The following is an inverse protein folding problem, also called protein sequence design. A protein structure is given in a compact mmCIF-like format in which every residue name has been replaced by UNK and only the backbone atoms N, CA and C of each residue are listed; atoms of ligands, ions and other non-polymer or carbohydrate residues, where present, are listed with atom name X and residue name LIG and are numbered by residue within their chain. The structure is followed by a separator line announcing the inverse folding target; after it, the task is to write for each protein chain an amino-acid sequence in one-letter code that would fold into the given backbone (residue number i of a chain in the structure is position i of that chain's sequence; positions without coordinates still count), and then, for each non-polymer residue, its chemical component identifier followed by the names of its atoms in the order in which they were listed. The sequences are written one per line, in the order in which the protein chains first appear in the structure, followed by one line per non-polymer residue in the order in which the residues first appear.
data_IF_776215645354
#
_entry.id   IF_776215645354
#
_cell.length_a   1.000
_cell.length_b   1.000
_cell.length_c   1.000
_cell.angle_alpha   90.00
_cell.angle_beta   90.00
_cell.angle_gamma   90.00
#
_symmetry.space_group_name_H-M   'P 1'
#
loop_
_entity.id
_entity.type
_entity.pdbx_description
1 polymer ?
#
# COMPACT_ATOMS: atom_id res chain seq x y z
N UNK A 1 -37.16 22.60 14.71
CA UNK A 1 -35.30 22.06 14.04
C UNK A 1 -35.07 20.72 13.74
N UNK A 2 -34.86 20.44 11.96
CA UNK A 2 -34.14 19.09 11.83
C UNK A 2 -32.69 19.13 12.27
N UNK A 3 -32.57 18.06 12.64
CA UNK A 3 -31.06 17.42 12.76
C UNK A 3 -30.69 17.32 11.60
N UNK A 4 -29.52 18.13 11.28
CA UNK A 4 -28.41 18.02 9.80
C UNK A 4 -28.10 17.07 10.70
N UNK A 5 -27.70 15.52 9.97
CA UNK A 5 -26.81 14.68 9.65
C UNK A 5 -25.66 15.06 9.21
N UNK A 6 -24.50 15.19 9.88
CA UNK A 6 -23.15 15.19 9.83
C UNK A 6 -23.24 14.35 8.43
N UNK A 7 -22.41 15.31 7.59
CA UNK A 7 -22.01 14.10 6.16
C UNK A 7 -20.90 13.34 7.11
N UNK A 8 -21.01 11.99 7.09
CA UNK A 8 -20.07 11.30 7.12
C UNK A 8 -18.83 10.57 5.88
N UNK A 9 -17.26 10.55 6.39
CA UNK A 9 -16.92 10.52 7.53
C UNK A 9 -16.77 12.58 7.60
N UNK A 10 -16.60 12.37 9.37
CA UNK A 10 -16.25 13.76 9.78
C UNK A 10 -14.94 14.01 9.67
N UNK A 11 -14.22 14.77 9.13
CA UNK A 11 -12.79 15.27 9.11
C UNK A 11 -12.45 14.90 10.02
N UNK A 12 -11.19 14.43 9.81
CA UNK A 12 -10.62 14.34 11.66
C UNK A 12 -9.95 15.58 12.18
N UNK A 13 -9.10 16.11 10.75
CA UNK A 13 -8.96 17.49 11.28
C UNK A 13 -9.49 18.77 11.72
N UNK A 14 -10.75 18.30 11.87
CA UNK A 14 -11.41 19.39 12.80
C UNK A 14 -11.54 19.43 14.34
N UNK A 15 -10.99 18.27 14.11
CA UNK A 15 -10.55 18.20 15.96
C UNK A 15 -9.18 18.11 16.18
N UNK A 16 -8.05 18.53 14.95
CA UNK A 16 -6.71 18.55 15.31
C UNK A 16 -6.60 19.96 15.13
N UNK A 17 -6.53 20.76 15.81
CA UNK A 17 -5.53 21.92 16.31
C UNK A 17 -3.79 21.68 15.50
N UNK A 18 -4.00 21.71 14.13
CA UNK A 18 -2.50 22.11 13.43
C UNK A 18 -2.05 23.57 13.78
N UNK A 19 -1.60 23.80 14.87
CA UNK A 19 -0.84 25.35 15.38
C UNK A 19 0.46 25.36 14.68
N UNK A 20 0.84 25.60 13.69
CA UNK A 20 2.33 25.61 13.11
C UNK A 20 2.99 26.42 14.35
N UNK A 21 3.95 27.46 13.79
CA UNK A 21 5.00 28.47 15.07
C UNK A 21 4.66 29.13 15.71
N UNK A 22 3.05 29.46 15.33
CA UNK A 22 2.19 30.35 15.76
C UNK A 22 1.80 30.43 17.41
N UNK A 23 3.18 31.45 18.39
CA UNK A 23 3.11 32.04 19.64
C UNK A 23 4.26 30.86 20.07
N UNK A 24 5.21 30.73 18.99
CA UNK A 24 6.18 29.92 19.68
C UNK A 24 7.85 30.88 19.74
N UNK A 25 7.84 32.03 18.71
CA UNK A 25 8.81 32.94 19.08
C UNK A 25 8.54 34.02 19.72
N UNK A 26 9.02 33.90 20.86
CA UNK A 26 9.68 35.50 21.44
C UNK A 26 9.21 36.16 22.37
N UNK A 27 7.95 35.26 23.12
CA UNK A 27 7.50 35.71 24.47
C UNK A 27 7.17 34.39 25.73
N UNK A 28 7.58 35.03 26.69
CA UNK A 28 7.33 34.17 27.71
C UNK A 28 5.59 34.05 28.11
N UNK A 29 4.77 34.16 27.43
CA UNK A 29 3.52 33.91 26.91
C UNK A 29 2.57 33.24 25.93
N UNK A 30 3.69 32.50 25.21
CA UNK A 30 3.78 31.50 24.45
C UNK A 30 2.45 30.88 24.93
N UNK A 31 1.11 30.10 23.72
CA UNK A 31 0.58 29.08 24.03
C UNK A 31 -0.30 28.93 26.10
N UNK A 32 -1.01 29.43 26.53
CA UNK A 32 -1.62 29.05 27.61
C UNK A 32 -3.04 28.83 27.23
N UNK A 33 -3.40 27.87 27.51
CA UNK A 33 -4.49 27.19 27.43
C UNK A 33 -5.61 26.90 25.95
N UNK A 34 -4.71 26.81 24.89
CA UNK A 34 -4.70 26.36 23.63
C UNK A 34 -3.99 25.54 23.03
N UNK A 35 -4.68 24.66 21.97
CA UNK A 35 -3.56 23.83 20.97
C UNK A 35 -3.63 22.61 21.60
N UNK A 36 -2.64 21.82 20.75
CA UNK A 36 -2.01 20.52 21.08
C UNK A 36 -0.91 20.27 21.12
N UNK A 37 0.08 19.71 22.74
CA UNK A 37 1.35 19.31 22.80
C UNK A 37 1.73 18.22 21.19
N UNK A 38 2.71 18.37 20.97
CA UNK A 38 3.63 17.92 19.45
C UNK A 38 4.57 16.96 19.97
N UNK A 39 4.35 15.70 20.44
CA UNK A 39 5.72 14.63 20.18
C UNK A 39 5.44 13.83 18.80
N UNK A 40 6.87 13.30 18.97
CA UNK A 40 7.74 12.58 17.67
C UNK A 40 7.93 13.12 16.72
N UNK A 41 7.51 12.85 15.76
CA UNK A 41 8.94 12.92 14.43
C UNK A 41 7.54 15.06 13.83
N UNK A 42 8.83 15.89 12.88
CA UNK A 42 8.31 16.79 12.91
C UNK A 42 7.11 16.26 11.28
N UNK A 43 5.99 17.28 12.02
CA UNK A 43 4.77 16.72 10.68
C UNK A 43 4.66 18.00 9.75
N UNK A 44 5.16 17.62 8.60
CA UNK A 44 4.81 18.48 8.00
C UNK A 44 3.78 18.80 7.23
N UNK A 45 3.06 20.14 7.21
CA UNK A 45 1.22 20.07 6.82
C UNK A 45 0.87 20.90 5.48
N UNK A 46 2.16 21.81 5.19
CA UNK A 46 1.98 22.09 3.72
C UNK A 46 3.73 22.08 2.81
N UNK A 47 3.70 21.84 2.22
CA UNK A 47 5.27 21.58 1.50
C UNK A 47 5.40 23.35 0.64
N UNK A 48 6.70 23.27 -0.23
CA UNK A 48 6.94 24.50 -0.64
C UNK A 48 7.50 25.69 -0.21
N UNK A 49 7.90 27.22 -0.80
CA UNK A 49 8.20 27.79 -0.13
C UNK A 49 7.87 28.74 1.45
N UNK A 50 6.68 27.98 1.42
CA UNK A 50 5.39 28.82 2.85
C UNK A 50 4.96 27.30 3.52
N UNK A 51 6.38 26.49 3.76
CA UNK A 51 6.33 25.50 4.20
C UNK A 51 6.26 25.54 5.91
N UNK A 52 4.74 24.54 6.24
CA UNK A 52 4.08 24.80 7.99
C UNK A 52 4.91 23.37 8.55
N UNK A 53 5.60 23.68 9.29
CA UNK A 53 5.82 22.26 10.21
C UNK A 53 5.06 22.36 11.47
N UNK A 54 4.91 21.17 12.16
CA UNK A 54 4.14 20.84 12.96
C UNK A 54 5.90 20.86 14.08
N UNK A 55 5.97 21.40 15.22
CA UNK A 55 7.27 20.38 15.59
C UNK A 55 7.16 20.42 17.01
N UNK A 56 7.84 19.62 17.43
CA UNK A 56 7.41 19.26 19.32
C UNK A 56 7.70 20.40 19.69
N UNK A 57 6.17 20.40 20.60
CA UNK A 57 6.79 21.66 21.66
C UNK A 57 5.78 21.51 23.17
N UNK A 58 5.88 21.42 24.24
CA UNK A 58 5.80 21.12 25.64
C UNK A 58 5.10 22.88 26.09
N UNK A 59 4.15 23.20 26.09
CA UNK A 59 3.31 24.10 26.22
C UNK A 59 2.09 24.22 27.55
N UNK A 60 1.24 24.89 27.87
CA UNK A 60 0.50 24.72 28.71
C UNK A 60 -0.84 24.10 27.75
N UNK A 61 -1.12 22.81 27.84
CA UNK A 61 -2.30 22.61 26.54
C UNK A 61 -3.39 22.97 27.18
N UNK A 62 -4.59 23.02 26.40
CA UNK A 62 -6.08 23.33 26.79
C UNK A 62 -6.46 21.98 27.97
N UNK A 63 -5.91 21.05 27.85
CA UNK A 63 -6.45 20.15 28.64
C UNK A 63 -4.69 19.06 28.96
N UNK A 64 -4.71 18.66 30.22
CA UNK A 64 -3.74 17.49 31.09
C UNK A 64 -2.95 16.64 29.89
N UNK A 65 -3.89 16.28 28.86
CA UNK A 65 -3.87 14.89 27.57
C UNK A 65 -3.58 15.51 26.72
N UNK A 66 -3.84 16.83 25.97
CA UNK A 66 -3.90 17.61 24.53
C UNK A 66 -2.74 16.91 23.93
N UNK A 67 -1.84 15.51 23.76
CA UNK A 67 -1.12 15.42 23.11
C UNK A 67 -1.26 15.02 21.95
N UNK A 68 -0.73 15.19 20.68
CA UNK A 68 -0.54 14.30 19.27
C UNK A 68 0.88 13.93 19.25
N UNK A 69 0.69 12.75 18.79
CA UNK A 69 1.60 11.75 19.13
C UNK A 69 1.88 11.59 16.79
N UNK A 70 3.23 11.70 16.62
CA UNK A 70 3.47 11.78 15.33
C UNK A 70 4.43 10.73 15.58
N UNK A 71 4.04 9.78 13.98
CA UNK A 71 5.49 8.83 13.63
C UNK A 71 5.11 8.70 12.18
N UNK A 72 6.03 8.55 11.00
CA UNK A 72 6.51 8.09 10.10
C UNK A 72 6.58 6.67 9.99
N UNK A 73 5.90 5.71 9.02
CA UNK A 73 6.57 4.69 8.49
C UNK A 73 6.44 4.35 7.40
N UNK A 74 7.88 3.76 6.93
CA UNK A 74 8.06 3.45 5.54
C UNK A 74 9.30 2.18 5.26
N UNK A 75 8.82 1.28 6.17
CA UNK A 75 9.33 -0.54 5.92
C UNK A 75 8.37 -0.13 4.68
N UNK A 76 8.49 -1.32 3.87
CA UNK A 76 8.10 -2.02 2.36
C UNK A 76 6.99 -3.24 3.28
N UNK A 77 7.28 -3.87 4.69
CA UNK A 77 6.26 -5.10 5.28
C UNK A 77 5.07 -3.72 5.75
N UNK A 78 5.67 -2.50 6.57
CA UNK A 78 4.25 -1.47 6.87
C UNK A 78 3.77 -1.05 6.01
N UNK A 79 4.32 -0.73 4.53
CA UNK A 79 2.95 0.14 3.94
C UNK A 79 2.59 -1.23 2.94
N UNK A 80 3.43 -2.11 2.37
CA UNK A 80 2.58 -3.30 1.83
C UNK A 80 1.92 -4.54 2.51
N UNK A 81 2.30 -4.73 3.39
CA UNK A 81 1.41 -5.72 4.46
C UNK A 81 0.81 -5.29 5.27
N UNK A 82 0.87 -4.85 6.71
CA UNK A 82 0.68 -4.35 7.50
C UNK A 82 -0.40 -3.40 7.45
N UNK A 83 -0.23 -2.17 6.99
CA UNK A 83 -1.00 -0.89 6.47
C UNK A 83 -1.14 -0.83 4.78
N UNK A 84 -1.42 -2.03 4.30
CA UNK A 84 -1.96 -2.08 2.88
C UNK A 84 -2.38 -1.07 2.46
N UNK A 85 -1.59 0.06 1.50
CA UNK A 85 -1.89 0.67 0.60
C UNK A 85 -2.72 2.04 1.67
N UNK A 86 -2.65 2.03 3.11
CA UNK A 86 -2.68 3.37 3.79
C UNK A 86 -1.70 3.87 3.59
N UNK A 87 -2.04 5.43 3.48
CA UNK A 87 -1.18 6.71 3.45
C UNK A 87 -0.77 7.63 4.55
N UNK A 88 -1.66 7.74 5.61
CA UNK A 88 -2.29 8.49 6.40
C UNK A 88 -3.63 7.25 7.56
N UNK A 89 -2.85 7.57 8.97
CA UNK A 89 -3.76 7.46 9.78
C UNK A 89 -3.99 8.47 11.07
N UNK A 90 -5.50 8.69 11.37
CA UNK A 90 -5.65 9.64 12.43
C UNK A 90 -6.52 9.05 13.24
N UNK A 91 -6.00 8.95 14.82
CA UNK A 91 -6.30 7.93 15.81
C UNK A 91 -6.48 9.03 17.34
N UNK A 92 -7.93 8.56 17.50
CA UNK A 92 -8.05 9.56 19.29
C UNK A 92 -8.21 8.16 20.39
N UNK A 93 -7.18 8.56 21.04
CA UNK A 93 -6.98 7.55 22.33
C UNK A 93 -8.24 7.91 23.29
N UNK A 94 -8.04 6.73 24.28
CA UNK A 94 -9.12 6.50 25.03
C UNK A 94 -8.75 7.67 26.29
N UNK A 95 -7.41 7.86 26.59
CA UNK A 95 -6.62 9.08 27.49
C UNK A 95 -6.89 10.32 26.58
N UNK A 96 -7.56 11.06 25.57
CA UNK A 96 -7.78 11.90 24.78
C UNK A 96 -6.86 12.51 23.71
N UNK A 97 -5.64 11.89 24.13
CA UNK A 97 -4.34 12.32 23.32
C UNK A 97 -5.04 11.83 21.80
N UNK A 98 -4.00 12.52 20.72
CA UNK A 98 -3.83 11.53 19.70
C UNK A 98 -2.94 11.35 19.01
N UNK A 99 -3.25 9.71 17.70
CA UNK A 99 -2.28 9.65 17.25
C UNK A 99 -1.99 9.49 15.71
N UNK A 100 -0.61 10.10 15.31
CA UNK A 100 -1.35 9.81 13.30
C UNK A 100 0.32 9.36 13.08
N UNK A 101 -0.12 8.63 12.47
CA UNK A 101 0.85 7.85 11.57
C UNK A 101 0.61 8.40 10.00
N UNK A 102 1.82 8.83 9.60
CA UNK A 102 2.26 9.03 7.86
C UNK A 102 2.63 7.45 7.56
N UNK A 103 2.35 7.18 6.84
CA UNK A 103 2.86 5.86 5.53
C UNK A 103 2.82 5.98 4.36
N UNK A 104 3.73 7.26 3.67
CA UNK A 104 3.94 7.39 2.43
C UNK A 104 4.35 6.41 1.68
N UNK A 105 3.58 6.30 0.24
CA UNK A 105 4.19 5.10 -0.12
C UNK A 105 3.71 5.30 -2.02
N UNK A 106 4.44 5.07 -2.96
CA UNK A 106 3.96 4.50 -4.62
C UNK A 106 3.14 3.46 -4.66
N UNK A 107 1.84 3.85 -4.89
CA UNK A 107 1.07 2.40 -5.81
C UNK A 107 1.33 1.97 -7.07
N UNK A 108 2.16 0.58 -7.87
CA UNK A 108 2.66 0.38 -8.47
C UNK A 108 1.83 -1.02 -8.93
N UNK A 109 0.06 -0.71 -9.75
CA UNK A 109 -0.31 -1.88 -10.05
C UNK A 109 0.65 -3.13 -11.53
N UNK A 110 0.70 -4.16 -11.22
CA UNK A 110 0.80 -5.32 -12.06
C UNK A 110 0.13 -6.23 -12.14
N UNK A 111 0.08 -7.10 -13.71
CA UNK A 111 -0.63 -7.90 -14.12
C UNK A 111 0.84 -8.96 -13.52
N UNK A 112 1.08 -10.38 -13.31
CA UNK A 112 1.41 -11.36 -13.19
C UNK A 112 0.88 -12.56 -13.95
N UNK A 113 1.70 -12.79 -15.36
CA UNK A 113 1.59 -13.93 -15.94
C UNK A 113 2.43 -15.49 -15.34
N UNK A 114 1.65 -16.16 -15.21
CA UNK A 114 2.56 -17.53 -15.23
C UNK A 114 1.96 -18.43 -16.30
N UNK A 115 2.74 -18.83 -16.65
CA UNK A 115 2.76 -20.19 -17.91
C UNK A 115 2.94 -21.40 -17.33
N UNK A 116 1.95 -22.37 -17.99
CA UNK A 116 1.99 -23.71 -17.73
C UNK A 116 1.97 -24.59 -18.67
N UNK A 117 2.76 -25.20 -19.33
CA UNK A 117 2.57 -26.32 -20.60
C UNK A 117 3.21 -28.14 -19.92
N UNK A 118 4.15 -28.18 -18.81
CA UNK A 118 3.78 -29.16 -18.41
C UNK A 118 4.02 -29.26 -16.47
N UNK A 119 3.51 -30.47 -16.16
CA UNK A 119 3.92 -30.51 -15.50
C UNK A 119 2.89 -29.51 -13.85
N UNK A 120 4.02 -29.08 -12.66
CA UNK A 120 3.49 -28.53 -11.36
C UNK A 120 3.41 -26.82 -12.21
N UNK A 121 2.46 -25.59 -12.08
CA UNK A 121 2.77 -24.31 -12.36
C UNK A 121 3.08 -23.54 -11.26
N UNK A 122 4.23 -22.81 -11.17
CA UNK A 122 4.69 -21.93 -10.13
C UNK A 122 5.46 -20.68 -10.96
N UNK A 123 5.46 -19.22 -9.74
CA UNK A 123 5.95 -18.53 -10.19
C UNK A 123 6.98 -17.88 -8.80
N UNK A 124 7.68 -17.11 -8.45
CA UNK A 124 8.34 -16.65 -7.42
C UNK A 124 9.31 -15.19 -7.65
N UNK A 125 9.37 -14.65 -6.88
CA UNK A 125 9.97 -13.69 -6.74
C UNK A 125 10.03 -12.73 -5.48
N UNK A 126 11.02 -11.64 -5.59
CA UNK A 126 11.89 -11.00 -4.53
C UNK A 126 11.85 -9.66 -4.60
N UNK A 127 11.50 -8.85 -3.69
CA UNK A 127 11.45 -7.20 -3.70
C UNK A 127 12.66 -6.72 -3.15
N UNK A 128 13.45 -6.06 -4.56
CA UNK A 128 14.79 -4.93 -3.72
C UNK A 128 14.29 -3.38 -3.66
N UNK A 129 14.26 -3.36 -2.42
CA UNK A 129 13.81 -1.80 -1.40
C UNK A 129 15.27 -1.95 -1.31
N UNK A 130 15.90 -0.42 -1.91
CA UNK A 130 17.08 0.26 -2.05
C UNK A 130 18.25 -0.61 -2.27
N UNK A 131 17.77 -1.54 -2.98
CA UNK A 131 18.92 -2.66 -3.75
C UNK A 131 18.99 -3.52 -2.83
N UNK A 132 18.17 -3.69 -1.66
CA UNK A 132 18.32 -4.74 -0.94
C UNK A 132 17.04 -5.70 -0.75
N UNK A 133 17.03 -7.33 -0.76
CA UNK A 133 16.51 -8.29 -0.54
C UNK A 133 15.31 -8.12 0.79
N UNK A 134 14.28 -7.77 0.33
CA UNK A 134 13.76 -7.87 1.32
C UNK A 134 12.49 -8.69 1.79
N UNK A 135 12.43 -9.40 3.22
CA UNK A 135 12.00 -10.13 4.08
C UNK A 135 10.39 -9.31 4.83
N UNK A 136 9.74 -9.77 4.58
CA UNK A 136 8.19 -9.28 5.20
C UNK A 136 7.04 -10.03 5.86
N UNK A 137 7.72 -11.42 6.04
CA UNK A 137 7.14 -12.53 6.90
C UNK A 137 6.71 -13.72 6.12
N UNK A 138 5.58 -14.27 6.35
CA UNK A 138 4.71 -15.36 5.29
C UNK A 138 4.26 -14.77 4.13
N UNK A 139 4.03 -13.47 4.15
CA UNK A 139 3.45 -13.04 2.87
C UNK A 139 4.12 -11.99 2.59
N UNK A 140 3.78 -11.22 1.33
CA UNK A 140 3.82 -9.79 0.85
C UNK A 140 2.87 -8.93 0.31
N UNK A 141 2.02 -10.00 -0.54
CA UNK A 141 1.26 -9.13 -1.01
C UNK A 141 0.15 -10.24 -1.42
N UNK A 142 -0.65 -9.28 -2.15
CA UNK A 142 -2.19 -10.01 -2.30
C UNK A 142 -2.81 -10.14 -3.84
N UNK A 143 -3.20 -10.86 -4.17
CA UNK A 143 -3.70 -11.10 -5.82
C UNK A 143 -4.28 -11.35 -5.86
N UNK A 144 -5.37 -10.55 -7.31
CA UNK A 144 -6.76 -11.06 -7.78
C UNK A 144 -6.64 -11.40 -8.90
N UNK A 145 -7.54 -12.04 -9.43
CA UNK A 145 -7.94 -12.64 -10.74
C UNK A 145 -7.88 -11.96 -11.85
N UNK A 146 -7.90 -11.92 -12.83
CA UNK A 146 -8.37 -10.96 -14.18
C UNK A 146 -8.95 -12.17 -14.83
N UNK A 147 -10.08 -11.60 -15.24
CA UNK A 147 -10.80 -11.97 -16.01
C UNK A 147 -12.11 -13.29 -15.97
N UNK A 148 -13.08 -12.93 -16.42
CA UNK A 148 -14.18 -13.70 -15.89
C UNK A 148 -14.61 -14.41 -16.13
N UNK A 149 -14.04 -14.85 -17.62
CA UNK A 149 -14.39 -16.61 -18.47
C UNK A 149 -12.65 -16.75 -17.96
N UNK A 150 -11.79 -16.67 -17.41
CA UNK A 150 -10.14 -17.32 -17.19
C UNK A 150 -10.27 -18.12 -15.95
N UNK A 151 -9.86 -19.23 -16.57
CA UNK A 151 -9.17 -20.43 -15.48
C UNK A 151 -7.60 -20.32 -14.93
N UNK A 152 -7.79 -20.72 -13.56
CA UNK A 152 -6.72 -21.45 -12.82
C UNK A 152 -6.33 -22.74 -13.92
N UNK A 153 -5.14 -23.33 -13.41
CA UNK A 153 -4.24 -24.74 -13.11
C UNK A 153 -5.29 -25.85 -13.15
N UNK A 154 -5.97 -25.63 -12.17
CA UNK A 154 -7.05 -26.78 -11.37
C UNK A 154 -8.54 -26.41 -11.87
N UNK A 155 -8.75 -26.07 -13.17
CA UNK A 155 -10.12 -25.46 -13.76
C UNK A 155 -11.10 -24.87 -12.73
N UNK A 156 -10.62 -24.18 -12.23
CA UNK A 156 -11.16 -23.30 -11.68
C UNK A 156 -11.28 -22.01 -11.93
N UNK A 157 -12.57 -21.08 -12.03
CA UNK A 157 -12.42 -19.64 -12.59
C UNK A 157 -11.52 -18.51 -11.54
N UNK A 158 -10.73 -17.76 -12.09
CA UNK A 158 -9.40 -17.33 -11.74
C UNK A 158 -10.20 -16.36 -10.65
N UNK A 159 -11.29 -15.75 -11.02
CA UNK A 159 -11.78 -14.66 -10.42
C UNK A 159 -12.48 -14.99 -9.00
N UNK A 160 -13.23 -16.67 -9.02
CA UNK A 160 -13.69 -16.70 -7.72
C UNK A 160 -12.96 -17.04 -6.98
N UNK A 161 -11.55 -17.95 -7.25
CA UNK A 161 -10.42 -18.60 -6.45
C UNK A 161 -9.21 -17.36 -5.95
N UNK A 162 -9.91 -16.46 -6.06
CA UNK A 162 -8.67 -15.21 -6.16
C UNK A 162 -9.93 -13.66 -5.58
N UNK A 163 -10.95 -14.03 -5.80
CA UNK A 163 -11.74 -12.99 -5.56
C UNK A 163 -11.66 -12.28 -4.43
N UNK A 164 -11.01 -12.04 -3.76
CA UNK A 164 -10.96 -11.77 -1.96
C UNK A 164 -9.40 -11.50 -1.90
N UNK A 165 -8.16 -11.45 -2.82
CA UNK A 165 -7.20 -11.24 -2.56
C UNK A 165 -6.49 -12.67 -2.24
N UNK A 166 -5.62 -13.63 -2.90
CA UNK A 166 -5.11 -14.48 -1.86
C UNK A 166 -3.54 -13.80 -1.79
N UNK A 167 -3.10 -14.12 -0.67
CA UNK A 167 -1.64 -14.11 -0.27
C UNK A 167 -0.59 -15.24 -1.21
N UNK A 168 0.34 -14.29 -1.81
CA UNK A 168 1.45 -15.47 -1.94
C UNK A 168 2.29 -16.56 -0.79
N UNK A 169 2.94 -17.52 -1.04
CA UNK A 169 3.64 -17.53 0.23
C UNK A 169 4.78 -16.88 0.68
N UNK A 170 5.29 -17.19 1.66
CA UNK A 170 7.01 -17.10 1.44
C UNK A 170 7.94 -18.58 1.27
N UNK A 171 9.18 -18.48 0.77
CA UNK A 171 9.51 -19.97 0.75
C UNK A 171 10.56 -20.28 2.12
N UNK A 172 10.64 -18.71 3.42
CA UNK A 172 11.01 -19.16 4.63
C UNK A 172 10.33 -19.98 5.46
N UNK A 173 9.02 -20.28 4.89
CA UNK A 173 7.60 -20.90 5.61
C UNK A 173 7.99 -22.29 5.20
N UNK A 174 8.20 -23.50 6.63
CA UNK A 174 8.56 -24.89 6.56
C UNK A 174 7.42 -25.44 5.74
N UNK A 175 7.45 -26.06 5.08
CA UNK A 175 6.49 -26.85 4.14
C UNK A 175 4.65 -26.05 3.32
N UNK A 176 5.05 -24.76 2.96
CA UNK A 176 4.88 -24.48 2.01
C UNK A 176 4.63 -24.52 0.65
N UNK A 177 5.80 -24.58 0.42
CA UNK A 177 6.03 -24.64 -1.12
C UNK A 177 6.96 -26.06 -1.36
N UNK A 178 6.13 -26.80 -2.67
CA UNK A 178 6.98 -27.56 -3.71
C UNK A 178 8.31 -27.24 -4.10
N UNK A 179 8.82 -28.88 -4.65
CA UNK A 179 10.35 -28.66 -4.23
C UNK A 179 11.01 -28.05 -5.63
N UNK A 180 9.88 -27.34 -7.01
CA UNK A 180 10.01 -26.72 -7.89
C UNK A 180 10.43 -24.83 -8.12
N UNK A 181 9.49 -24.48 -6.74
CA UNK A 181 9.35 -23.26 -7.05
C UNK A 181 10.62 -22.56 -5.73
N UNK A 182 10.78 -23.61 -4.65
CA UNK A 182 11.49 -22.61 -3.25
C UNK A 182 12.89 -23.29 -3.11
N UNK A 183 13.86 -23.08 -4.06
CA UNK A 183 15.03 -23.41 -3.39
C UNK A 183 15.82 -21.95 -3.53
N UNK A 184 15.78 -21.05 -3.68
CA UNK A 184 16.48 -19.69 -3.47
C UNK A 184 16.95 -19.69 -2.11
N UNK A 185 18.16 -19.14 -1.76
CA UNK A 185 18.86 -18.77 -0.51
C UNK A 185 18.51 -17.73 -0.03
N UNK A 186 17.69 -16.66 -0.84
CA UNK A 186 17.17 -15.64 -0.30
C UNK A 186 15.68 -15.16 -0.52
N UNK A 187 14.90 -14.41 0.59
CA UNK A 187 13.47 -14.41 0.65
C UNK A 187 12.77 -14.04 -0.36
N UNK A 188 12.06 -15.24 -1.20
CA UNK A 188 11.46 -14.99 -2.09
C UNK A 188 9.64 -15.68 -1.58
N UNK A 189 9.14 -14.69 -2.68
CA UNK A 189 7.36 -14.88 -2.59
C UNK A 189 7.23 -15.26 -3.68
N UNK A 190 5.50 -16.48 -3.70
CA UNK A 190 5.02 -16.82 -5.18
C UNK A 190 3.79 -17.21 -4.86
N UNK A 191 3.20 -17.61 -5.87
CA UNK A 191 2.43 -18.89 -5.96
C UNK A 191 2.28 -20.25 -6.65
N UNK A 192 1.90 -20.91 -6.26
CA UNK A 192 1.94 -22.67 -6.90
C UNK A 192 0.92 -23.31 -7.10
N UNK A 193 0.74 -24.02 -7.90
CA UNK A 193 -0.14 -25.31 -7.91
C UNK A 193 0.29 -26.25 -7.97
N UNK A 194 0.30 -27.46 -6.99
CA UNK A 194 1.00 -28.34 -7.37
C UNK A 194 0.20 -29.40 -8.18
N UNK A 195 0.66 -29.88 -8.78
CA UNK A 195 -0.31 -31.42 -9.36
C UNK A 195 -1.40 -30.71 -10.76
N UNK A 196 -0.44 -29.70 -11.52
CA UNK A 196 -1.01 -29.12 -12.50
C UNK A 196 -1.50 -30.12 -13.32
N UNK A 197 -1.78 -31.36 -13.61
CA UNK A 197 -1.97 -32.43 -14.88
C UNK A 197 -3.12 -31.89 -15.40
N UNK A 198 -3.79 -30.77 -14.87
CA UNK A 198 -5.20 -30.89 -15.88
C UNK A 198 -5.41 -29.71 -16.69
N UNK A 199 -4.87 -28.78 -16.82
CA UNK A 199 -5.08 -27.29 -17.71
C UNK A 199 -3.52 -26.83 -18.02
N UNK A 200 -3.41 -26.50 -19.05
CA UNK A 200 -2.20 -25.62 -19.29
C UNK A 200 -2.24 -24.26 -20.14
N UNK A 201 -1.68 -23.48 -20.17
CA UNK A 201 -1.35 -22.16 -20.86
C UNK A 201 -1.39 -21.12 -19.53
N UNK A 202 -1.70 -19.63 -19.51
CA UNK A 202 -1.59 -18.59 -18.84
C UNK A 202 -2.50 -18.77 -18.05
N UNK A 203 -2.25 -18.10 -16.55
CA UNK A 203 -2.97 -17.71 -15.63
C UNK A 203 -2.48 -15.92 -15.40
N UNK A 204 -3.47 -15.37 -15.35
CA UNK A 204 -2.70 -13.94 -14.92
C UNK A 204 -3.66 -13.22 -13.84
N UNK A 205 -3.20 -13.20 -12.77
CA UNK A 205 -3.11 -12.50 -11.37
C UNK A 205 -2.39 -10.41 -11.32
N UNK A 206 -3.65 -10.11 -10.90
CA UNK A 206 -3.25 -8.76 -10.83
C UNK A 206 -3.18 -8.19 -9.34
N UNK A 207 -2.17 -6.98 -8.99
CA UNK A 207 -2.17 -6.79 -7.57
C UNK A 207 -1.65 -4.83 -8.02
N UNK A 208 -1.48 -4.19 -6.37
CA UNK A 208 -0.94 -3.04 -6.76
C UNK A 208 0.25 -3.22 -5.21
N UNK A 209 1.25 -2.91 -6.12
CA UNK A 209 2.65 -3.09 -4.89
C UNK A 209 2.87 -1.58 -4.34
N UNK A 210 2.69 -1.53 -2.86
CA UNK A 210 2.65 -0.40 -2.14
C UNK A 210 4.61 -0.42 -1.84
N UNK A 211 5.08 0.60 -2.22
CA UNK A 211 6.49 1.13 -1.93
C UNK A 211 6.87 1.75 -1.13
N UNK A 212 7.84 2.14 0.02
CA UNK A 212 8.16 3.25 0.21
C UNK A 212 8.58 4.38 -0.55
N UNK A 213 8.58 5.63 -0.40
CA UNK A 213 9.02 6.77 -1.07
C UNK A 213 10.30 6.65 -0.89
N UNK A 214 11.39 7.41 -1.78
CA UNK A 214 12.24 8.19 -2.22
C UNK A 214 13.61 7.12 -2.00
N UNK A 215 12.74 5.97 -2.22
CA UNK A 215 14.10 4.88 -2.36
C UNK A 215 14.05 4.18 -3.89
N UNK A 216 15.10 3.46 -4.40
CA UNK A 216 15.04 2.69 -5.58
C UNK A 216 14.30 1.62 -5.52
N UNK A 217 12.81 1.15 -5.85
CA UNK A 217 12.44 0.28 -5.21
C UNK A 217 12.21 -0.82 -6.46
N UNK A 218 12.27 -2.41 -6.73
CA UNK A 218 11.80 -3.35 -7.85
C UNK A 218 11.15 -4.69 -6.94
N UNK A 219 10.79 -5.53 -8.41
CA UNK A 219 10.46 -7.01 -8.06
C UNK A 219 10.83 -7.76 -9.06
N UNK A 220 11.61 -8.54 -9.08
CA UNK A 220 12.46 -9.10 -9.76
C UNK A 220 11.72 -10.70 -9.49
N UNK A 221 11.25 -11.40 -10.92
CA UNK A 221 10.75 -12.80 -11.22
C UNK A 221 12.30 -13.48 -11.03
N UNK A 222 12.16 -14.64 -9.99
CA UNK A 222 13.34 -15.44 -9.37
C UNK A 222 13.81 -16.98 -10.31
N UNK A 223 12.16 -17.33 -9.94
CA UNK A 223 12.07 -18.65 -10.80
C UNK A 223 10.73 -18.73 -11.28
N UNK A 224 10.28 -19.71 -12.40
CA UNK A 224 8.74 -20.47 -12.44
C UNK A 224 9.47 -21.94 -13.39
N UNK A 225 7.72 -22.55 -13.51
CA UNK A 225 8.41 -23.42 -13.66
C UNK A 225 8.22 -23.80 -15.00
N UNK A 226 7.92 -22.91 -16.04
CA UNK A 226 8.00 -22.77 -17.71
C UNK A 226 8.10 -21.48 -17.80
N UNK A 227 7.37 -20.51 -17.33
CA UNK A 227 7.77 -19.22 -17.50
C UNK A 227 6.50 -18.15 -16.84
N UNK A 228 7.26 -17.33 -16.42
CA UNK A 228 6.61 -15.72 -15.56
C UNK A 228 7.03 -14.62 -15.78
N UNK A 229 6.24 -13.34 -15.99
CA UNK A 229 6.33 -12.42 -16.55
C UNK A 229 5.57 -11.24 -15.85
N UNK A 230 5.91 -9.71 -15.42
CA UNK A 230 4.77 -9.29 -14.88
C UNK A 230 4.84 -8.14 -16.08
N UNK A 231 3.33 -7.98 -16.22
CA UNK A 231 2.61 -6.96 -17.18
C UNK A 231 2.32 -5.23 -16.16
N UNK A 232 3.02 -4.45 -16.32
CA UNK A 232 3.33 -3.25 -16.02
C UNK A 232 2.61 -2.21 -16.93
N UNK A 233 1.87 -1.16 -16.38
CA UNK A 233 1.93 -0.35 -16.80
C UNK A 233 2.55 0.15 -18.34
N UNK A 234 1.90 -0.06 -19.74
CA UNK A 234 2.95 0.94 -20.96
C UNK A 234 3.66 -0.29 -20.74
N UNK A 235 4.29 -1.53 -20.51
CA UNK A 235 4.86 -2.52 -21.36
C UNK A 235 4.56 -4.04 -20.40
N UNK A 236 4.53 -5.09 -21.45
CA UNK A 236 4.54 -6.32 -20.96
C UNK A 236 6.16 -7.63 -20.84
N UNK A 237 5.91 -8.64 -20.32
CA UNK A 237 6.60 -9.49 -20.62
C UNK A 237 8.48 -8.65 -19.97
N UNK A 238 7.74 -8.55 -19.21
CA UNK A 238 9.22 -7.89 -17.83
C UNK A 238 9.28 -9.05 -16.71
N UNK A 239 10.39 -9.52 -16.60
CA UNK A 239 11.15 -10.71 -15.34
C UNK A 239 11.65 -9.37 -14.15
N UNK A 240 11.80 -8.09 -14.37
CA UNK A 240 11.61 -7.05 -13.44
C UNK A 240 11.03 -5.55 -14.05
N UNK A 241 10.53 -5.46 -12.77
CA UNK A 241 9.70 -4.09 -13.10
C UNK A 241 10.06 -3.10 -11.30
N UNK A 242 10.45 -1.69 -12.01
CA UNK A 242 10.12 -1.00 -10.91
C UNK A 242 9.00 -0.46 -10.35
N UNK A 243 9.11 -0.28 -9.08
CA UNK A 243 7.62 -0.13 -8.23
C UNK A 243 8.05 1.43 -7.40
N UNK A 244 7.38 2.43 -8.64
CA UNK A 244 7.47 3.59 -8.26
C UNK A 244 6.44 4.84 -8.51
N UNK A 245 5.46 3.59 -8.70
CA UNK A 245 4.07 4.08 -8.53
C UNK A 245 3.60 4.34 -9.72
N UNK A 246 2.12 5.14 -10.17
CA UNK A 246 1.76 5.27 -11.41
C UNK A 246 0.58 6.62 -11.10
N UNK A 247 0.85 7.56 -12.06
CA UNK A 247 -0.19 8.64 -12.25
C UNK A 247 0.21 9.36 -10.44
N UNK A 248 -1.09 9.77 -10.19
CA UNK A 248 -0.78 10.66 -8.86
C UNK A 248 -0.28 9.60 -7.53
N UNK A 249 0.19 8.17 -7.73
CA UNK A 249 0.59 7.20 -6.84
C UNK A 249 2.06 7.78 -7.49
N UNK A 250 2.35 7.91 -8.20
CA UNK A 250 4.02 8.35 -8.25
C UNK A 250 4.87 9.62 -7.90
N UNK A 251 3.89 10.47 -7.28
CA UNK A 251 4.44 11.73 -6.73
C UNK A 251 4.38 11.70 -5.05
N UNK A 252 6.09 11.79 -4.69
CA UNK A 252 6.02 11.61 -3.38
C UNK A 252 5.31 12.78 -2.31
N UNK A 253 4.89 12.22 -1.67
CA UNK A 253 3.84 12.81 -0.39
C UNK A 253 4.91 12.95 1.03
N UNK A 254 4.74 14.77 1.08
CA UNK A 254 5.40 15.22 1.53
C UNK A 254 4.77 15.74 2.79
N UNK A 255 3.87 16.29 2.41
CA UNK A 255 2.83 16.75 3.69
C UNK A 255 1.45 16.25 3.84
N UNK A 256 0.64 16.51 5.14
CA UNK A 256 -0.96 16.04 5.26
C UNK A 256 -1.60 17.12 4.18
N UNK A 257 -1.51 18.15 3.54
CA UNK A 257 -2.20 18.95 2.64
C UNK A 257 -1.98 18.22 1.26
N UNK A 258 -1.40 17.20 0.43
CA UNK A 258 -0.78 16.78 -0.76
C UNK A 258 -2.19 15.83 -0.33
N UNK A 259 -2.04 14.71 0.79
CA UNK A 259 -3.37 13.57 0.93
C UNK A 259 -4.54 14.48 0.91
N UNK A 260 -4.87 15.41 1.35
CA UNK A 260 -6.19 16.06 1.46
C UNK A 260 -6.62 16.69 0.05
N UNK A 261 -5.61 16.91 -0.83
CA UNK A 261 -5.48 17.26 -2.14
C UNK A 261 -6.16 16.29 -3.20
N UNK A 262 -5.53 15.00 -2.83
CA UNK A 262 -5.48 13.67 -3.39
C UNK A 262 -6.60 13.32 -3.30
N UNK A 263 -7.45 13.21 -2.09
CA UNK A 263 -9.07 13.19 -1.73
C UNK A 263 -9.99 13.85 -2.43
N UNK A 264 -9.43 15.07 -2.82
CA UNK A 264 -10.81 16.34 -3.76
C UNK A 264 -10.62 14.95 -4.89
N UNK A 265 -9.36 15.26 -5.74
CA UNK A 265 -9.11 14.49 -6.78
C UNK A 265 -9.57 12.69 -6.42
N UNK A 266 -10.25 12.06 -5.84
CA UNK A 266 -10.57 10.91 -5.73
C UNK A 266 -9.38 9.73 -5.77
N UNK A 267 -8.23 10.15 -5.76
CA UNK A 267 -6.98 9.35 -5.57
C UNK A 267 -6.76 8.70 -4.39
N UNK A 268 -7.07 8.96 -2.87
CA UNK A 268 -7.37 8.98 -1.87
C UNK A 268 -8.49 8.47 -1.14
N UNK A 269 -8.79 7.36 -0.78
CA UNK A 269 -10.37 6.61 -0.22
C UNK A 269 -9.95 7.55 1.38
N UNK A 270 -11.01 7.64 1.84
CA UNK A 270 -11.30 7.96 3.12
C UNK A 270 -12.19 6.80 3.78
N UNK A 271 -11.69 6.57 5.21
CA UNK A 271 -12.47 5.30 5.94
C UNK A 271 -12.72 5.83 7.46
N UNK A 272 -13.53 5.06 7.89
CA UNK A 272 -13.19 5.11 9.77
C UNK A 272 -14.37 6.05 10.06
N UNK A 273 -14.45 5.71 12.01
CA UNK A 273 -15.38 6.03 12.74
C UNK A 273 -14.89 7.31 13.54
N UNK A 274 -15.93 8.33 14.43
CA UNK A 274 -15.27 9.20 15.30
C UNK A 274 -13.81 8.96 16.14
N UNK A 275 -13.51 7.83 16.36
CA UNK A 275 -12.63 7.66 17.20
C UNK A 275 -10.96 7.57 15.72
N UNK A 276 -11.27 6.80 14.50
CA UNK A 276 -10.08 6.50 13.83
C UNK A 276 -10.32 6.72 12.46
N UNK A 277 -9.92 7.56 11.89
CA UNK A 277 -9.82 7.81 10.41
C UNK A 277 -8.64 7.18 9.84
N UNK A 278 -8.97 6.91 8.45
CA UNK A 278 -7.64 5.99 7.69
C UNK A 278 -8.00 6.59 6.36
N UNK A 279 -6.95 7.05 5.76
CA UNK A 279 -6.49 7.37 4.33
C UNK A 279 -5.57 6.51 3.45
N UNK A 280 -6.14 6.24 2.35
CA UNK A 280 -5.68 5.05 1.11
C UNK A 280 -5.59 5.09 -0.10
N UNK A 281 -4.68 5.32 -0.27
CA UNK A 281 -4.77 5.07 -2.24
C UNK A 281 -5.90 4.30 -2.57
N UNK A 282 -6.23 4.93 -3.32
CA UNK A 282 -8.04 4.22 -4.06
C UNK A 282 -7.75 3.51 -4.86
N UNK A 283 -7.76 2.53 -5.34
CA UNK A 283 -7.41 0.85 -6.10
C UNK A 283 -8.07 1.19 -7.52
N UNK A 284 -9.17 1.90 -7.37
CA UNK A 284 -9.43 1.96 -8.97
C UNK A 284 -8.92 2.83 -9.74
N UNK A 285 -8.40 4.37 -9.58
CA UNK A 285 -7.71 4.70 -10.86
C UNK A 285 -6.42 3.66 -10.85
N UNK A 286 -6.09 3.66 -9.74
CA UNK A 286 -4.79 2.43 -9.99
C UNK A 286 -4.83 1.17 -10.55
N UNK A 287 -5.82 0.67 -10.57
CA UNK A 287 -5.97 -0.75 -11.52
C UNK A 287 -6.41 0.03 -12.89
N UNK A 288 -7.05 0.34 -13.01
CA UNK A 288 -7.48 1.17 -14.20
C UNK A 288 -6.42 1.72 -15.13
N UNK A 289 -5.32 1.94 -15.15
CA UNK A 289 -3.80 2.24 -15.56
C UNK A 289 -3.95 0.17 -16.29
N UNK A 290 -4.15 -0.24 -15.91
CA UNK A 290 -3.83 -1.54 -16.57
C UNK A 290 -5.13 -2.31 -17.49
N UNK A 291 -5.96 -1.27 -17.98
CA UNK A 291 -7.15 -1.97 -18.43
C UNK A 291 -6.64 -2.44 -19.87
N UNK A 292 -5.65 -2.31 -20.95
CA UNK A 292 -5.55 -2.58 -22.10
C UNK A 292 -4.80 -4.17 -21.76
N UNK A 293 -3.96 -4.19 -20.90
CA UNK A 293 -3.43 -5.72 -20.14
C UNK A 293 -4.67 -6.17 -19.54
N UNK A 294 -5.34 -6.08 -18.60
CA UNK A 294 -6.57 -6.65 -18.88
C UNK A 294 -7.69 -7.59 -19.62
N UNK A 295 -7.24 -6.69 -20.43
CA UNK A 295 -8.81 -7.02 -21.90
C UNK A 295 -7.34 -8.18 -22.80
N UNK A 296 -6.28 -7.41 -23.03
CA UNK A 296 -5.35 -8.82 -22.79
C UNK A 296 -5.22 -9.99 -22.35
N UNK A 297 -5.30 -10.06 -20.98
CA UNK A 297 -5.11 -11.32 -20.50
C UNK A 297 -6.27 -12.12 -20.88
N UNK A 298 -7.33 -11.20 -20.91
CA UNK A 298 -8.54 -12.32 -21.08
C UNK A 298 -8.73 -12.95 -22.23
N UNK A 299 -8.11 -12.50 -23.15
CA UNK A 299 -7.95 -13.01 -24.69
C UNK A 299 -6.76 -14.08 -24.46
N UNK A 300 -5.69 -14.36 -23.39
CA UNK A 300 -4.63 -15.47 -23.67
C UNK A 300 -4.51 -16.49 -22.42
N UNK A 301 -5.64 -15.77 -21.57
CA UNK A 301 -6.09 -16.86 -20.74
C UNK A 301 -6.86 -18.42 -20.83
N UNK A 302 -6.42 -19.54 -19.56
CA UNK A 302 -7.23 -20.54 -19.83
C UNK A 302 -8.52 -20.48 -20.02
N UNK A 303 -9.16 -20.82 -20.85
CA UNK A 303 -10.86 -21.42 -20.62
C UNK A 303 -11.65 -22.08 -19.84
#
# INVERSE_FOLDING_TARGET
RKSGTQPLPISPFYYLAFDGAVGTLGTEAGRINYGLNYLGEPLQIVSGAEALRAVGHTGSPYSANAFLNTETVSSFKAVNVDRRGQILSVKRNNDGSFRLVLSPSYATPAILKISNNSGEACASYNFGINGVDTYTGMESNLWWGVGENCRDFYDAFVIEKFQNGVPDISNQTTGAWGTRCGSAQTPVYGLEWPDTQQNYGNVFLKTIFYTPQGGQNTVNIVMSSDDAEFWPVGSDGKVNIPLNGVGASATILESVAEIVELVKQRQVCVSGESVEQTFWWNPTPVINALADKETKAETECIK
#
